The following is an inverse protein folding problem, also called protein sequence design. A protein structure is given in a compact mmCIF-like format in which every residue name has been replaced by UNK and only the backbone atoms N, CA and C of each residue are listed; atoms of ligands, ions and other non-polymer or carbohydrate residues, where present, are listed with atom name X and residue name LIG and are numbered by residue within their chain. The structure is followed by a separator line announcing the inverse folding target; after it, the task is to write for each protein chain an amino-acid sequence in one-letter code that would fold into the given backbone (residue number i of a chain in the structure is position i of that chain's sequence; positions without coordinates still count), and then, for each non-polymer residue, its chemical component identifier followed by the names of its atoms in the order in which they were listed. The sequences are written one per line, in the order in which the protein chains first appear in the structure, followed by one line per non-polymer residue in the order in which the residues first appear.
data_IF_801740410758
#
_entry.id   IF_801740410758
#
_cell.length_a   1.000
_cell.length_b   1.000
_cell.length_c   1.000
_cell.angle_alpha   90.00
_cell.angle_beta   90.00
_cell.angle_gamma   90.00
#
_symmetry.space_group_name_H-M   'P 1'
#
loop_
_entity.id
_entity.type
_entity.pdbx_description
1 polymer ?
#
# COMPACT_ATOMS: atom_id res chain seq x y z
N UNK A 1 -11.37 25.94 14.61
CA UNK A 1 -11.69 24.90 14.89
C UNK A 1 -10.98 23.91 13.77
N UNK A 2 -9.82 23.38 12.67
CA UNK A 2 -9.77 22.64 11.72
C UNK A 2 -10.14 20.66 11.96
N UNK A 3 -11.26 20.65 11.46
CA UNK A 3 -11.76 19.21 11.98
C UNK A 3 -10.66 18.34 10.61
N UNK A 4 -9.79 17.01 11.47
CA UNK A 4 -8.93 16.30 10.90
C UNK A 4 -9.96 15.26 9.62
N UNK A 5 -9.07 15.07 8.68
CA UNK A 5 -9.95 14.57 7.28
C UNK A 5 -9.96 13.06 7.81
N UNK A 6 -9.51 12.59 9.10
CA UNK A 6 -9.95 11.32 9.39
C UNK A 6 -11.38 11.52 10.75
N UNK A 7 -11.70 12.55 10.70
CA UNK A 7 -12.91 12.99 12.05
C UNK A 7 -13.94 13.45 10.60
N UNK A 8 -13.78 13.96 9.93
CA UNK A 8 -14.40 13.70 9.03
C UNK A 8 -15.23 13.07 7.72
N UNK A 9 -13.93 11.59 7.80
CA UNK A 9 -14.71 10.11 7.50
C UNK A 9 -15.28 9.28 8.56
N UNK A 10 -15.07 9.54 10.33
CA UNK A 10 -15.56 8.84 11.03
C UNK A 10 -16.52 9.52 10.80
N UNK A 11 -16.77 10.95 10.64
CA UNK A 11 -18.45 10.93 10.65
C UNK A 11 -19.52 10.68 9.77
N UNK A 12 -19.46 9.84 9.00
CA UNK A 12 -20.34 8.96 8.29
C UNK A 12 -22.06 9.16 9.03
N UNK A 13 -23.01 9.18 8.87
CA UNK A 13 -23.74 9.02 10.16
C UNK A 13 -24.31 7.86 10.01
N UNK A 14 -24.05 7.49 11.17
CA UNK A 14 -24.78 5.75 11.33
C UNK A 14 -25.91 6.23 11.94
N UNK A 15 -26.92 5.85 10.29
CA UNK A 15 -28.47 6.16 10.56
C UNK A 15 -29.03 5.10 11.62
N UNK A 16 -29.02 5.57 13.09
CA UNK A 16 -29.63 4.91 14.27
C UNK A 16 -31.47 4.30 13.49
N UNK A 17 -31.69 3.64 13.14
CA UNK A 17 -32.82 2.73 12.87
C UNK A 17 -33.29 2.33 14.66
N UNK A 18 -33.92 3.19 15.11
CA UNK A 18 -34.76 2.74 15.96
C UNK A 18 -35.47 1.80 15.70
N UNK A 19 -35.69 0.54 16.40
CA UNK A 19 -36.23 -0.66 16.54
C UNK A 19 -38.29 0.10 16.52
N UNK A 20 -38.99 0.48 15.30
CA UNK A 20 -40.40 0.43 15.44
C UNK A 20 -41.00 -0.86 15.82
N UNK A 21 -41.22 -1.59 16.75
CA UNK A 21 -42.69 -2.26 17.38
C UNK A 21 -43.59 -2.08 16.65
N UNK A 22 -44.11 -3.35 15.74
CA UNK A 22 -45.24 -3.33 14.92
C UNK A 22 -45.57 -4.79 15.51
N UNK A 23 -46.40 -4.98 15.96
CA UNK A 23 -47.06 -6.56 15.76
C UNK A 23 -48.17 -6.69 14.88
N UNK A 24 -48.11 -7.61 14.63
CA UNK A 24 -49.11 -8.33 13.79
C UNK A 24 -48.52 -9.32 12.50
N UNK A 25 -48.81 -10.49 12.83
CA UNK A 25 -49.23 -11.75 12.21
C UNK A 25 -49.04 -11.54 10.46
N UNK A 26 -48.32 -12.39 9.64
CA UNK A 26 -49.10 -13.70 9.15
C UNK A 26 -47.76 -14.24 8.40
N UNK A 27 -47.28 -15.58 8.73
CA UNK A 27 -46.79 -16.25 8.30
C UNK A 27 -47.09 -16.96 6.62
N UNK A 28 -45.80 -17.01 6.04
CA UNK A 28 -45.48 -18.03 4.64
C UNK A 28 -44.25 -17.79 4.08
N UNK A 29 -43.19 -18.99 4.45
CA UNK A 29 -42.82 -19.55 3.39
C UNK A 29 -41.62 -18.74 2.86
N UNK A 30 -40.84 -18.28 2.76
CA UNK A 30 -39.87 -18.01 1.63
C UNK A 30 -38.18 -18.84 2.15
N UNK A 31 -38.28 -19.94 2.27
CA UNK A 31 -36.89 -20.73 2.01
C UNK A 31 -35.61 -20.14 1.29
N UNK A 32 -35.19 -19.10 2.52
CA UNK A 32 -33.75 -18.14 2.05
C UNK A 32 -32.76 -19.23 2.13
N UNK A 33 -32.18 -19.89 1.22
CA UNK A 33 -30.93 -20.53 0.97
C UNK A 33 -29.32 -19.71 0.84
N UNK A 34 -29.43 -19.25 1.86
CA UNK A 34 -28.41 -18.13 2.58
C UNK A 34 -27.81 -18.22 3.77
N UNK A 35 -26.57 -19.13 3.92
CA UNK A 35 -26.48 -19.49 4.48
C UNK A 35 -25.41 -19.83 5.23
N UNK A 36 -24.70 -20.47 5.37
CA UNK A 36 -24.01 -21.12 6.30
C UNK A 36 -21.96 -21.22 5.94
N UNK A 37 -22.12 -19.76 4.85
CA UNK A 37 -20.78 -19.51 4.22
C UNK A 37 -20.01 -18.22 5.06
N UNK A 38 -21.57 -17.19 5.60
CA UNK A 38 -20.84 -16.42 6.42
C UNK A 38 -19.83 -15.98 7.67
N UNK A 39 -20.35 -17.28 8.46
CA UNK A 39 -20.27 -17.62 9.90
C UNK A 39 -18.68 -18.00 10.08
N UNK A 40 -17.94 -18.12 9.01
CA UNK A 40 -16.37 -18.23 9.15
C UNK A 40 -15.58 -17.55 8.65
N UNK A 41 -15.97 -16.35 7.95
CA UNK A 41 -15.32 -15.65 7.55
C UNK A 41 -14.75 -14.48 8.74
N UNK A 42 -13.66 -14.60 8.99
CA UNK A 42 -12.83 -13.56 9.99
C UNK A 42 -11.58 -12.98 9.38
N UNK A 43 -11.65 -11.56 9.27
CA UNK A 43 -10.68 -11.10 8.81
C UNK A 43 -9.35 -11.16 9.58
N UNK A 44 -9.75 -10.52 10.57
CA UNK A 44 -8.63 -10.57 11.89
C UNK A 44 -8.67 -11.55 12.77
N UNK A 45 -7.40 -12.27 12.70
CA UNK A 45 -7.52 -13.48 13.77
C UNK A 45 -6.44 -13.26 14.87
N UNK A 46 -6.28 -13.66 15.86
CA UNK A 46 -5.35 -13.72 17.40
C UNK A 46 -4.15 -13.93 16.35
N UNK A 47 -3.58 -14.87 15.18
CA UNK A 47 -2.72 -14.99 14.99
C UNK A 47 -2.21 -13.82 13.96
N UNK A 48 -3.10 -13.33 13.20
CA UNK A 48 -2.65 -11.71 12.45
C UNK A 48 -2.16 -10.78 13.42
N UNK A 49 -2.75 -10.56 14.63
CA UNK A 49 -2.50 -9.83 15.76
C UNK A 49 -1.51 -9.90 16.29
N UNK A 50 -0.79 -11.27 16.70
CA UNK A 50 0.53 -11.29 17.01
C UNK A 50 1.33 -10.82 16.13
N UNK A 51 1.31 -11.33 15.01
CA UNK A 51 1.91 -11.23 13.68
C UNK A 51 2.00 -9.52 13.90
N UNK A 52 1.32 -9.11 13.85
CA UNK A 52 1.90 -7.71 13.30
C UNK A 52 2.54 -7.04 14.03
N UNK A 53 1.97 -7.01 15.62
CA UNK A 53 2.66 -6.61 17.11
C UNK A 53 4.01 -7.37 17.32
N UNK A 54 4.45 -8.34 16.79
CA UNK A 54 5.82 -8.91 16.59
C UNK A 54 6.67 -8.32 15.36
N UNK A 55 6.15 -7.82 14.02
CA UNK A 55 6.68 -7.20 13.31
C UNK A 55 6.52 -5.36 13.52
N UNK A 56 6.07 -4.72 14.20
CA UNK A 56 6.01 -3.99 14.13
C UNK A 56 6.84 -3.56 15.59
N UNK A 57 7.39 -4.36 16.56
CA UNK A 57 8.46 -4.40 17.42
C UNK A 57 9.83 -4.98 17.11
N UNK A 58 9.54 -5.29 15.79
CA UNK A 58 11.14 -5.39 14.68
C UNK A 58 11.46 -4.43 14.03
N UNK A 59 10.57 -3.19 13.57
CA UNK A 59 10.28 -2.41 12.60
C UNK A 59 10.87 -1.20 13.69
N UNK A 60 10.70 -1.49 14.81
CA UNK A 60 11.11 -0.32 15.93
C UNK A 60 12.59 -0.46 16.27
N UNK A 61 12.94 -1.78 16.26
CA UNK A 61 14.59 -1.79 16.56
C UNK A 61 15.20 -1.32 15.14
N UNK A 62 14.64 -1.56 14.01
CA UNK A 62 15.72 -0.73 12.65
C UNK A 62 15.75 0.76 12.75
N UNK A 63 14.82 1.72 13.55
CA UNK A 63 14.38 3.17 13.74
C UNK A 63 16.10 3.55 14.24
N UNK A 64 16.53 4.37 13.60
CA UNK A 64 17.85 5.71 14.49
C UNK A 64 17.25 6.78 15.33
N UNK A 65 18.18 7.10 15.87
CA UNK A 65 17.37 8.18 17.16
C UNK A 65 16.79 9.68 15.66
N UNK A 66 17.46 9.81 14.73
CA UNK A 66 16.91 10.76 13.57
C UNK A 66 15.40 10.85 13.04
N UNK A 67 14.83 9.30 13.48
CA UNK A 67 13.45 9.36 12.75
C UNK A 67 14.07 8.18 11.29
N UNK A 68 14.98 8.25 11.03
CA UNK A 68 15.36 6.79 9.88
C UNK A 68 15.25 5.54 9.95
N UNK A 69 14.94 4.29 9.03
CA UNK A 69 14.79 3.39 9.22
C UNK A 69 16.12 2.69 8.27
N UNK A 70 16.81 1.93 8.84
CA UNK A 70 17.55 1.17 7.78
C UNK A 70 16.71 0.01 7.29
N UNK A 71 17.41 -0.62 6.13
CA UNK A 71 17.41 -1.74 5.20
C UNK A 71 17.56 -3.20 6.43
N UNK A 72 17.50 -3.53 7.38
CA UNK A 72 17.63 -4.28 8.46
C UNK A 72 18.14 -3.58 9.56
N UNK A 73 18.40 -3.74 10.76
CA UNK A 73 18.92 -3.33 12.31
C UNK A 73 20.50 -3.18 11.93
N UNK A 74 20.56 -1.93 12.87
CA UNK A 74 21.79 -1.33 12.83
C UNK A 74 22.48 -0.94 11.29
N UNK A 75 21.43 -1.00 10.34
CA UNK A 75 22.45 -0.54 8.80
C UNK A 75 21.51 1.08 8.97
N UNK A 76 22.52 2.08 7.95
CA UNK A 76 22.14 3.13 7.80
C UNK A 76 21.06 3.70 7.24
N UNK A 77 19.80 4.32 7.63
CA UNK A 77 18.85 4.94 7.00
C UNK A 77 18.58 4.77 5.37
N UNK A 78 17.33 4.45 4.94
CA UNK A 78 16.87 4.34 3.72
C UNK A 78 15.69 5.17 3.68
N UNK A 79 15.63 5.64 2.79
CA UNK A 79 14.38 6.86 2.61
C UNK A 79 12.89 5.81 2.56
N UNK A 80 12.83 4.83 1.35
CA UNK A 80 11.54 3.76 1.14
C UNK A 80 11.40 3.09 2.27
N UNK A 81 12.52 2.72 2.74
CA UNK A 81 12.12 1.92 4.42
C UNK A 81 11.56 2.71 5.48
N UNK A 82 12.12 3.81 5.37
CA UNK A 82 11.33 5.04 6.39
C UNK A 82 9.80 5.46 6.14
N UNK A 83 10.07 5.70 5.42
CA UNK A 83 8.71 5.91 4.01
C UNK A 83 7.73 4.76 4.80
N UNK A 84 7.69 3.08 3.79
CA UNK A 84 7.23 2.27 4.43
C UNK A 84 7.01 2.00 6.07
N UNK A 85 7.68 2.23 6.66
CA UNK A 85 7.62 1.84 8.19
C UNK A 85 6.63 3.31 8.79
N UNK A 86 6.45 4.10 7.96
CA UNK A 86 5.93 5.13 8.59
C UNK A 86 3.96 5.01 8.02
N UNK A 87 3.89 4.18 6.82
CA UNK A 87 2.79 3.37 6.19
C UNK A 87 2.44 2.42 7.13
N UNK A 88 3.28 2.00 7.37
CA UNK A 88 2.58 0.76 8.62
C UNK A 88 2.39 1.22 9.46
N UNK A 89 2.91 2.11 10.76
CA UNK A 89 2.26 2.77 11.90
C UNK A 89 0.96 3.63 11.29
N UNK A 90 1.25 3.95 10.59
CA UNK A 90 -0.57 5.08 10.24
C UNK A 90 -1.51 3.68 9.86
N UNK A 91 -1.27 2.51 9.07
CA UNK A 91 -2.26 1.58 9.01
C UNK A 91 -3.00 1.02 10.38
N UNK A 92 -1.78 1.20 11.25
CA UNK A 92 -2.34 0.87 12.87
C UNK A 92 -3.02 1.58 13.36
N UNK A 93 -3.45 3.18 13.18
CA UNK A 93 -4.41 4.05 13.75
C UNK A 93 -2.81 5.07 14.08
N UNK A 94 -2.24 4.97 14.27
CA UNK A 94 -1.10 6.19 14.84
C UNK A 94 -0.82 7.24 13.58
N UNK A 95 -1.21 8.40 14.20
CA UNK A 95 -0.76 9.59 13.61
C UNK A 95 0.04 10.24 14.29
N UNK A 96 0.79 11.61 13.40
CA UNK A 96 1.96 12.28 14.86
C UNK A 96 0.94 13.11 15.74
N UNK A 97 0.42 12.73 15.78
CA UNK A 97 -1.02 13.12 17.04
C UNK A 97 -1.41 12.33 18.34
N UNK A 98 -1.72 11.07 17.36
CA UNK A 98 -2.60 10.28 18.49
C UNK A 98 -1.70 8.89 18.36
N UNK A 99 -2.02 7.86 18.92
CA UNK A 99 -1.68 6.51 18.75
C UNK A 99 -0.14 6.58 19.99
N UNK A 100 -0.25 5.01 20.20
CA UNK A 100 1.18 4.63 20.73
C UNK A 100 2.31 5.02 20.17
N UNK A 101 2.39 5.12 18.69
CA UNK A 101 3.49 5.32 18.09
C UNK A 101 3.64 6.59 17.47
N UNK A 102 2.74 7.44 18.05
CA UNK A 102 2.59 8.96 17.58
C UNK A 102 4.19 9.62 17.27
N UNK A 103 5.05 9.55 18.45
CA UNK A 103 6.19 9.80 18.52
C UNK A 103 6.83 9.50 17.17
N UNK A 104 7.13 8.36 17.18
CA UNK A 104 7.64 7.36 16.34
C UNK A 104 7.19 7.90 14.51
N UNK A 105 5.97 8.61 14.40
CA UNK A 105 5.45 8.81 13.51
C UNK A 105 6.16 10.39 13.14
N UNK A 106 5.89 11.27 14.20
CA UNK A 106 6.34 12.45 14.26
C UNK A 106 8.43 12.29 13.91
N UNK A 107 8.71 11.60 14.29
CA UNK A 107 10.34 11.39 13.79
C UNK A 107 10.63 11.10 12.72
N UNK A 108 9.74 10.21 12.00
CA UNK A 108 9.55 9.87 10.63
C UNK A 108 9.52 10.87 9.76
N UNK A 109 8.25 11.62 9.70
CA UNK A 109 8.04 12.57 9.23
C UNK A 109 9.25 13.76 9.54
N UNK A 110 9.63 13.98 10.63
CA UNK A 110 10.43 14.85 10.47
C UNK A 110 12.31 14.59 9.82
N UNK A 111 12.63 13.29 10.02
CA UNK A 111 13.33 12.54 9.07
C UNK A 111 13.29 12.95 7.27
N UNK A 112 11.99 12.36 6.75
CA UNK A 112 11.80 12.72 5.25
C UNK A 112 11.45 14.26 4.95
N UNK A 113 11.02 15.25 5.89
CA UNK A 113 10.98 16.55 5.41
C UNK A 113 13.19 16.96 5.56
N UNK A 114 13.44 16.54 6.28
CA UNK A 114 15.15 16.92 6.29
C UNK A 114 15.17 16.40 4.86
N UNK A 115 15.32 15.13 4.54
CA UNK A 115 15.41 14.59 3.47
C UNK A 115 15.27 15.31 1.87
N UNK A 116 13.87 15.97 1.63
CA UNK A 116 12.88 16.70 1.27
C UNK A 116 14.01 17.99 1.17
N UNK A 117 14.21 18.62 2.21
CA UNK A 117 14.97 20.20 2.55
C UNK A 117 16.54 20.01 1.55
N UNK A 118 17.17 19.03 1.85
CA UNK A 118 18.48 18.49 1.31
C UNK A 118 17.91 17.85 -0.42
N UNK A 119 17.04 17.86 -0.71
CA UNK A 119 17.43 16.88 -2.16
C UNK A 119 17.63 17.99 -2.90
N UNK A 120 18.49 17.42 -4.15
CA UNK A 120 19.37 17.99 -5.37
C UNK A 120 17.92 18.34 -6.19
N UNK A 121 18.28 19.14 -7.25
CA UNK A 121 17.41 19.65 -7.97
C UNK A 121 16.13 18.49 -8.42
N UNK A 122 16.35 17.57 -8.95
CA UNK A 122 16.14 16.62 -9.52
C UNK A 122 14.96 15.31 -8.86
N UNK A 123 15.45 14.79 -7.45
CA UNK A 123 15.44 13.55 -6.92
C UNK A 123 15.72 13.62 -5.49
N UNK A 124 15.00 12.85 -4.88
CA UNK A 124 15.71 12.31 -3.43
C UNK A 124 16.59 10.93 -3.78
N UNK A 125 17.80 11.46 -3.86
CA UNK A 125 18.54 10.03 -4.15
C UNK A 125 20.07 10.11 -3.06
N UNK A 126 19.94 8.64 -2.74
CA UNK A 126 21.01 8.34 -1.71
C UNK A 126 22.11 8.49 -3.01
N UNK A 127 23.59 8.49 -2.53
CA UNK A 127 24.64 8.34 -3.25
C UNK A 127 25.27 7.38 -3.61
N UNK A 128 24.77 6.42 -3.51
CA UNK A 128 24.11 4.89 -4.53
C UNK A 128 22.85 4.41 -4.43
N UNK A 129 22.73 3.49 -5.38
CA UNK A 129 21.40 3.29 -5.49
C UNK A 129 20.56 2.33 -4.67
N UNK A 130 19.93 2.15 -4.25
CA UNK A 130 19.36 0.87 -3.16
C UNK A 130 18.92 0.26 -3.76
N UNK A 131 18.69 -0.87 -3.09
CA UNK A 131 17.99 -2.37 -3.89
C UNK A 131 16.50 -1.36 -4.08
N UNK A 132 15.49 -0.75 -3.82
CA UNK A 132 14.09 -0.61 -3.78
C UNK A 132 14.53 0.38 -5.46
N UNK A 133 15.59 1.17 -5.45
CA UNK A 133 15.75 1.97 -6.93
C UNK A 133 15.94 1.39 -7.70
N UNK A 134 16.89 0.31 -7.48
CA UNK A 134 17.65 -0.98 -8.22
C UNK A 134 16.13 -1.54 -9.38
N UNK A 135 15.29 -2.17 -8.15
CA UNK A 135 14.04 -2.42 -8.39
C UNK A 135 13.23 -1.67 -9.22
N UNK A 136 12.71 -1.16 -8.54
CA UNK A 136 11.21 -0.22 -8.21
C UNK A 136 11.55 0.73 -9.54
N UNK A 137 12.52 1.09 -9.11
CA UNK A 137 12.95 2.15 -10.40
C UNK A 137 14.03 3.62 -9.18
N UNK A 138 14.08 4.55 -9.93
CA UNK A 138 15.45 5.38 -9.58
C UNK A 138 14.53 6.50 -8.73
N UNK A 139 13.62 6.63 -8.83
CA UNK A 139 12.33 7.88 -8.29
C UNK A 139 11.74 7.04 -7.07
N UNK A 140 11.65 5.80 -6.65
CA UNK A 140 11.33 4.67 -5.46
C UNK A 140 11.31 5.55 -3.96
N UNK A 141 12.28 6.35 -3.92
CA UNK A 141 12.31 7.48 -2.80
C UNK A 141 11.28 8.34 -2.68
N UNK A 142 11.19 9.13 -3.75
CA UNK A 142 10.22 10.17 -4.07
C UNK A 142 8.77 9.65 -3.98
N UNK A 143 8.66 8.18 -4.55
CA UNK A 143 7.02 7.93 -4.52
C UNK A 143 7.14 7.62 -2.91
N UNK A 144 7.65 6.56 -2.41
CA UNK A 144 7.02 6.22 -0.98
C UNK A 144 6.85 7.60 -0.07
N UNK A 145 8.31 8.41 -0.16
CA UNK A 145 8.29 9.79 0.52
C UNK A 145 7.25 11.16 0.32
N UNK A 146 6.43 10.94 -0.47
CA UNK A 146 5.15 11.83 -1.35
C UNK A 146 4.02 11.02 -0.48
N UNK A 147 3.77 9.66 -0.95
CA UNK A 147 3.15 8.97 -0.42
C UNK A 147 2.54 9.10 1.32
N UNK A 148 3.70 8.43 1.64
CA UNK A 148 3.76 8.67 3.16
C UNK A 148 3.23 10.16 3.89
N UNK A 149 4.06 11.52 3.06
CA UNK A 149 3.67 12.87 3.73
C UNK A 149 2.07 13.45 3.18
N UNK A 150 1.73 12.59 2.62
CA UNK A 150 0.04 12.84 1.74
C UNK A 150 -0.88 12.29 2.49
N UNK A 151 0.07 10.95 3.56
CA UNK A 151 -1.09 10.46 4.63
C UNK A 151 -1.10 11.44 5.62
N UNK A 152 -0.10 12.15 6.11
CA UNK A 152 -0.19 13.11 7.18
C UNK A 152 -0.18 14.24 7.08
N UNK A 153 -0.48 14.73 5.81
CA UNK A 153 -0.53 16.17 5.62
C UNK A 153 -2.12 16.72 6.05
N UNK A 154 -2.41 17.10 7.88
CA UNK A 154 -3.06 17.81 8.10
C UNK A 154 -3.29 17.41 9.85
N UNK A 155 -2.40 16.32 9.55
CA UNK A 155 -2.72 15.36 10.76
C UNK A 155 -1.61 15.83 12.30
N UNK A 156 -0.62 16.61 12.18
CA UNK A 156 0.06 16.95 12.62
C UNK A 156 -0.11 18.53 13.72
N UNK A 157 0.64 18.55 14.75
CA UNK A 157 0.71 20.03 15.42
C UNK A 157 0.46 21.39 14.64
N UNK A 158 1.35 21.48 13.09
CA UNK A 158 1.45 22.34 12.44
C UNK A 158 1.14 21.85 11.24
N UNK A 159 -0.18 21.45 10.79
CA UNK A 159 -0.70 21.26 9.44
C UNK A 159 0.32 21.51 8.05
N UNK A 160 0.99 22.79 8.54
CA UNK A 160 1.18 23.52 6.56
C UNK A 160 2.68 22.87 7.05
N UNK A 161 3.59 22.22 8.43
CA UNK A 161 4.82 22.01 7.89
C UNK A 161 4.82 20.66 6.87
N UNK A 162 4.18 20.57 6.38
CA UNK A 162 4.46 18.98 5.62
C UNK A 162 4.01 19.15 3.98
N UNK A 163 3.18 20.70 3.61
CA UNK A 163 2.85 21.34 2.70
C UNK A 163 3.30 21.81 1.54
N UNK A 164 4.61 22.49 2.11
CA UNK A 164 5.73 22.79 0.85
C UNK A 164 6.44 21.62 0.61
N UNK A 165 7.12 21.46 1.55
CA UNK A 165 7.92 20.22 1.03
C UNK A 165 6.90 19.13 0.33
N UNK A 166 6.29 18.09 0.66
CA UNK A 166 5.24 17.68 -0.17
C UNK A 166 5.44 17.97 -1.78
N UNK A 167 4.53 19.22 -1.60
CA UNK A 167 4.75 20.79 -2.91
C UNK A 167 5.53 19.95 -3.57
N UNK A 168 7.10 20.02 -3.29
CA UNK A 168 8.22 20.28 -4.05
C UNK A 168 8.39 18.77 -4.98
N UNK A 169 8.06 17.87 -3.25
CA UNK A 169 8.41 16.66 -4.34
C UNK A 169 7.41 15.66 -5.03
N UNK A 170 6.23 16.34 -5.24
CA UNK A 170 5.17 16.00 -6.21
C UNK A 170 5.08 17.04 -7.36
N UNK A 171 5.62 18.31 -7.10
CA UNK A 171 5.84 18.75 -8.88
C UNK A 171 7.16 18.38 -9.13
N UNK A 172 8.30 17.47 -8.25
CA UNK A 172 9.05 17.08 -8.93
C UNK A 172 8.79 15.66 -9.82
N UNK A 173 8.19 14.62 -8.89
CA UNK A 173 7.41 13.43 -9.62
C UNK A 173 6.46 13.83 -10.91
N UNK A 174 5.94 15.03 -11.13
CA UNK A 174 5.13 15.12 -12.17
C UNK A 174 6.26 15.43 -13.00
N UNK A 175 7.31 16.31 -13.16
CA UNK A 175 8.31 16.68 -14.02
C UNK A 175 8.95 15.58 -14.51
N UNK A 176 9.19 14.30 -13.43
CA UNK A 176 10.20 13.03 -14.30
C UNK A 176 9.48 12.24 -14.93
N UNK A 177 7.87 12.61 -15.32
CA UNK A 177 7.04 11.67 -16.24
C UNK A 177 7.06 11.59 -17.06
N UNK A 178 7.68 10.54 -17.82
CA UNK A 178 7.54 10.64 -19.14
C UNK A 178 6.61 10.94 -20.32
N UNK A 179 6.44 11.43 -21.43
CA UNK A 179 5.54 11.73 -22.21
C UNK A 179 4.00 10.52 -22.49
N UNK A 180 4.88 8.92 -22.32
CA UNK A 180 4.29 7.91 -22.32
C UNK A 180 3.61 7.57 -21.08
N UNK A 181 3.82 8.28 -19.57
CA UNK A 181 2.79 8.17 -18.49
C UNK A 181 3.87 7.61 -17.55
N UNK A 182 4.82 6.96 -17.36
CA UNK A 182 5.95 6.23 -16.93
C UNK A 182 6.64 7.08 -16.38
N UNK A 183 7.92 6.43 -15.33
CA UNK A 183 9.16 7.10 -14.74
C UNK A 183 9.95 6.38 -15.72
N UNK A 184 10.34 5.51 -16.20
CA UNK A 184 11.45 4.84 -17.18
C UNK A 184 11.43 3.59 -17.51
N UNK A 185 12.03 3.07 -18.00
CA UNK A 185 12.09 1.99 -17.68
C UNK A 185 13.52 1.21 -17.53
N UNK A 186 14.28 1.66 -16.91
CA UNK A 186 15.62 1.47 -16.37
C UNK A 186 15.33 0.37 -14.67
N UNK A 187 14.17 0.18 -14.58
CA UNK A 187 14.26 -0.64 -13.98
C UNK A 187 13.72 -2.06 -13.52
N UNK A 188 13.87 -3.22 -12.75
CA UNK A 188 14.07 -4.42 -13.40
C UNK A 188 12.12 -5.13 -13.12
N UNK A 189 11.38 -3.77 -12.32
CA UNK A 189 9.76 -4.13 -12.35
C UNK A 189 9.25 -2.51 -12.71
N UNK A 190 9.34 -2.30 -13.84
CA UNK A 190 8.68 -1.21 -14.55
C UNK A 190 7.35 -0.95 -14.28
N UNK A 191 6.64 -1.84 -13.91
CA UNK A 191 4.46 -1.66 -13.70
C UNK A 191 4.94 -1.51 -12.62
N UNK A 192 5.41 -2.25 -11.49
CA UNK A 192 5.60 -1.48 -9.50
C UNK A 192 5.94 -0.33 -9.91
N UNK A 193 6.94 0.44 -10.68
CA UNK A 193 7.61 1.42 -10.29
C UNK A 193 6.29 2.88 -10.98
N UNK A 194 5.82 2.02 -11.54
CA UNK A 194 4.84 3.30 -12.69
C UNK A 194 3.85 3.49 -11.73
N UNK A 195 2.85 1.90 -10.66
CA UNK A 195 1.76 1.98 -10.12
C UNK A 195 2.32 2.86 -8.58
N UNK A 196 3.65 2.34 -8.61
CA UNK A 196 4.10 3.69 -7.12
C UNK A 196 4.36 4.96 -7.09
N UNK A 197 4.30 5.45 -8.62
CA UNK A 197 4.35 6.55 -8.92
C UNK A 197 2.91 7.68 -8.99
N UNK A 198 2.36 6.38 -9.80
CA UNK A 198 0.98 6.99 -9.86
C UNK A 198 0.08 6.96 -8.00
N UNK A 199 0.48 6.42 -7.27
CA UNK A 199 0.06 6.00 -5.94
C UNK A 199 0.37 7.22 -5.08
N UNK A 200 1.60 7.55 -5.11
CA UNK A 200 1.79 8.71 -4.84
C UNK A 200 1.94 9.82 -5.27
N UNK A 201 1.09 10.55 -6.68
CA UNK A 201 0.39 11.82 -6.83
C UNK A 201 -0.90 11.18 -6.60
N UNK A 202 -1.66 10.14 -6.45
CA UNK A 202 -3.03 9.81 -6.27
C UNK A 202 -3.26 10.63 -4.41
N UNK A 203 -2.36 10.20 -4.11
CA UNK A 203 -2.53 10.55 -2.73
C UNK A 203 -2.52 11.84 -2.16
N UNK A 204 -1.41 12.38 -3.06
CA UNK A 204 -0.87 13.90 -3.15
C UNK A 204 -2.27 14.82 -3.53
N UNK A 205 -3.28 14.06 -4.42
CA UNK A 205 -4.22 14.95 -5.41
C UNK A 205 -5.07 14.65 -3.76
N UNK A 206 -5.12 13.85 -3.53
CA UNK A 206 -6.24 13.51 -2.26
C UNK A 206 -5.91 14.10 -0.94
N UNK A 207 -4.43 14.55 -0.93
CA UNK A 207 -4.40 15.76 0.45
C UNK A 207 -4.20 16.73 -0.72
N UNK A 208 -4.80 17.28 -1.79
CA UNK A 208 -5.31 18.51 -1.95
C UNK A 208 -3.95 19.39 -2.47
N UNK A 209 -3.08 18.36 -2.96
CA UNK A 209 -2.35 18.96 -4.09
C UNK A 209 -1.97 18.70 -5.61
N UNK A 210 -1.69 19.65 -6.48
CA UNK A 210 -2.48 19.61 -7.83
C UNK A 210 -1.34 18.83 -8.56
N UNK A 211 -2.01 17.50 -9.15
CA UNK A 211 -1.11 16.79 -9.84
C UNK A 211 -1.23 17.16 -11.54
N UNK A 212 -2.01 17.65 -12.02
CA UNK A 212 -2.27 18.06 -13.33
C UNK A 212 -3.32 16.47 -14.14
N UNK A 213 -2.74 16.43 -15.04
CA UNK A 213 -3.13 15.03 -15.57
C UNK A 213 -2.48 13.96 -15.87
N UNK A 214 -1.60 13.89 -15.16
CA UNK A 214 -0.56 12.94 -14.57
C UNK A 214 -0.69 11.43 -14.42
N UNK A 215 -1.79 11.15 -13.67
CA UNK A 215 -2.45 10.34 -13.06
C UNK A 215 -3.26 9.44 -14.21
N UNK A 216 -3.98 9.86 -15.50
CA UNK A 216 -4.91 9.71 -16.53
C UNK A 216 -3.46 9.22 -17.49
N UNK A 217 -2.65 9.89 -17.67
CA UNK A 217 -1.57 9.57 -18.62
C UNK A 217 -0.78 8.06 -18.30
N UNK A 218 -0.86 8.23 -17.05
CA UNK A 218 -0.55 6.46 -16.05
C UNK A 218 -1.30 5.84 -16.44
N UNK A 219 -2.63 5.82 -16.01
CA UNK A 219 -3.27 4.79 -16.66
C UNK A 219 -4.06 4.32 -17.97
N UNK A 220 -3.67 5.20 -19.03
CA UNK A 220 -3.32 4.96 -20.65
C UNK A 220 -2.25 4.06 -20.69
N UNK A 221 -0.73 3.94 -20.04
CA UNK A 221 0.17 3.77 -20.68
C UNK A 221 0.29 2.28 -19.51
N UNK A 222 -0.21 2.26 -18.58
CA UNK A 222 -0.14 0.57 -18.08
C UNK A 222 -1.33 -0.02 -18.58
N UNK A 223 -2.34 0.61 -19.31
CA UNK A 223 -3.28 -0.11 -20.43
C UNK A 223 -2.61 -0.89 -21.50
N UNK A 224 -1.88 -0.08 -21.96
CA UNK A 224 -0.90 0.13 -22.95
C UNK A 224 -0.04 -1.46 -23.27
N UNK A 225 0.33 -1.44 -22.14
CA UNK A 225 1.94 -2.18 -21.44
C UNK A 225 1.14 -3.38 -21.19
N UNK A 226 0.08 -3.50 -20.25
CA UNK A 226 -0.57 -4.64 -20.01
C UNK A 226 -1.01 -5.72 -21.14
N UNK A 227 -1.71 -4.57 -21.81
CA UNK A 227 -2.03 -5.31 -23.20
C UNK A 227 -1.09 -5.79 -24.00
N UNK A 228 0.28 -5.59 -23.86
CA UNK A 228 1.32 -6.14 -24.76
C UNK A 228 1.95 -7.43 -24.66
N UNK A 229 1.90 -7.16 -22.94
CA UNK A 229 2.47 -8.46 -21.93
C UNK A 229 1.59 -9.92 -22.20
N UNK A 230 0.26 -9.18 -22.52
CA UNK A 230 -0.79 -10.40 -22.72
C UNK A 230 -0.28 -11.32 -24.06
N UNK A 231 -0.61 -10.64 -24.91
CA UNK A 231 0.53 -11.05 -26.17
C UNK A 231 1.27 -12.08 -26.25
N UNK A 232 2.91 -11.82 -24.89
CA UNK A 232 3.34 -12.38 -24.88
C UNK A 232 3.55 -13.21 -23.68
N UNK A 233 2.59 -14.38 -23.45
CA UNK A 233 2.36 -15.39 -22.52
C UNK A 233 3.63 -15.67 -22.27
N UNK A 234 4.63 -15.71 -21.56
CA UNK A 234 5.55 -16.68 -20.90
C UNK A 234 6.41 -16.02 -20.10
N UNK A 235 6.39 -16.48 -19.02
CA UNK A 235 7.36 -15.80 -17.42
C UNK A 235 6.58 -16.84 -16.60
N UNK A 236 7.15 -16.98 -15.22
CA UNK A 236 7.44 -17.62 -14.25
C UNK A 236 5.90 -16.47 -13.23
N UNK A 237 5.17 -17.24 -12.78
CA UNK A 237 4.22 -16.33 -12.22
C UNK A 237 4.91 -15.48 -11.07
N UNK A 238 5.62 -15.39 -10.75
CA UNK A 238 6.14 -14.60 -9.85
C UNK A 238 6.41 -13.14 -10.56
N UNK A 239 6.96 -13.20 -11.74
CA UNK A 239 6.99 -12.09 -12.77
C UNK A 239 5.43 -11.72 -12.80
N UNK A 240 4.45 -12.72 -13.11
CA UNK A 240 3.11 -11.84 -13.49
C UNK A 240 2.55 -11.37 -11.99
N UNK A 241 2.84 -11.52 -10.51
CA UNK A 241 2.40 -10.60 -9.88
C UNK A 241 2.65 -9.57 -10.04
N UNK A 242 4.55 -9.01 -9.95
CA UNK A 242 4.53 -7.51 -9.56
C UNK A 242 3.89 -6.67 -11.13
N UNK A 243 4.05 -7.36 -11.87
CA UNK A 243 4.07 -6.70 -13.30
C UNK A 243 2.75 -6.49 -13.55
N UNK A 244 1.70 -7.34 -13.92
CA UNK A 244 -0.05 -7.26 -13.86
C UNK A 244 -0.21 -6.79 -13.26
N UNK A 245 -0.32 -7.68 -11.51
CA UNK A 245 -1.52 -7.83 -10.88
C UNK A 245 -1.33 -6.41 -9.93
N UNK A 246 -0.13 -5.69 -10.15
CA UNK A 246 -0.40 -4.26 -9.46
C UNK A 246 -0.60 -3.59 -10.73
N UNK A 247 -1.14 -3.44 -11.56
CA UNK A 247 -1.58 -2.55 -12.85
C UNK A 247 -3.45 -2.57 -12.31
N UNK A 248 -3.67 -3.46 -11.51
CA UNK A 248 -5.38 -3.45 -11.20
C UNK A 248 -5.38 -2.42 -9.89
N UNK A 249 -4.33 -2.05 -9.44
CA UNK A 249 -4.61 -1.09 -8.52
C UNK A 249 -4.91 0.23 -9.25
N UNK A 250 -4.64 0.65 -10.30
CA UNK A 250 -4.11 1.88 -10.88
C UNK A 250 -5.95 1.73 -11.74
N UNK A 251 -6.13 0.82 -12.27
CA UNK A 251 -7.02 0.60 -13.37
C UNK A 251 -8.65 0.19 -12.72
N UNK A 252 -8.38 -0.04 -11.62
CA UNK A 252 -9.62 -0.25 -10.62
C UNK A 252 -10.00 1.52 -10.06
N UNK A 253 -8.67 1.97 -9.01
CA UNK A 253 -9.37 3.36 -9.12
C UNK A 253 -9.94 4.41 -10.53
N UNK A 254 -9.44 4.06 -11.36
CA UNK A 254 -9.53 5.15 -12.67
C UNK A 254 -11.29 4.32 -13.51
N UNK A 255 -11.55 3.48 -12.57
CA UNK A 255 -12.97 2.87 -12.99
C UNK A 255 -12.95 2.02 -14.22
N UNK A 256 -11.84 1.45 -14.34
CA UNK A 256 -11.48 1.02 -15.53
C UNK A 256 -11.25 -0.53 -15.11
N UNK A 257 -11.62 -1.46 -14.13
CA UNK A 257 -12.22 -2.57 -13.81
C UNK A 257 -12.69 -3.40 -14.83
N UNK A 258 -13.54 -3.06 -15.38
CA UNK A 258 -14.11 -3.67 -16.67
C UNK A 258 -13.71 -3.73 -18.08
N UNK A 259 -12.35 -3.44 -18.06
CA UNK A 259 -11.53 -3.35 -19.42
C UNK A 259 -11.06 -5.03 -18.77
N UNK A 260 -11.01 -5.68 -20.41
CA UNK A 260 -10.79 -7.36 -20.30
C UNK A 260 -9.48 -7.81 -20.07
N UNK A 261 -8.10 -6.23 -20.14
CA UNK A 261 -7.42 -6.54 -19.38
C UNK A 261 -7.58 -7.08 -17.91
N UNK A 262 -7.99 -5.74 -17.07
CA UNK A 262 -8.26 -5.89 -15.78
C UNK A 262 -9.00 -7.10 -15.38
N UNK A 263 -9.97 -7.36 -16.09
CA UNK A 263 -10.60 -8.80 -15.41
C UNK A 263 -9.68 -10.25 -15.89
N UNK A 264 -9.05 -9.96 -16.88
CA UNK A 264 -8.44 -10.94 -16.51
C UNK A 264 -6.95 -11.12 -15.83
N UNK A 265 -6.97 -9.46 -15.37
CA UNK A 265 -5.66 -9.85 -14.00
C UNK A 265 -6.14 -10.02 -13.09
N UNK A 266 -7.22 -9.96 -12.49
CA UNK A 266 -8.18 -10.09 -11.60
C UNK A 266 -8.20 -11.60 -11.48
N UNK A 267 -8.56 -12.23 -12.49
CA UNK A 267 -8.38 -14.23 -12.92
C UNK A 267 -7.09 -14.02 -11.87
N UNK A 268 -6.24 -13.80 -12.51
CA UNK A 268 -4.95 -14.65 -12.39
C UNK A 268 -4.70 -14.54 -11.32
N UNK A 269 -4.82 -13.20 -10.49
CA UNK A 269 -4.54 -13.14 -9.17
C UNK A 269 -4.77 -14.06 -8.06
N UNK A 270 -6.73 -13.91 -8.78
CA UNK A 270 -7.77 -15.01 -7.68
C UNK A 270 -7.37 -16.40 -8.24
N UNK A 271 -6.51 -17.12 -9.13
CA UNK A 271 -5.96 -17.93 -9.33
C UNK A 271 -4.64 -18.86 -8.71
N UNK A 272 -3.92 -17.41 -8.15
CA UNK A 272 -2.71 -17.29 -7.73
C UNK A 272 -2.76 -18.08 -6.06
N UNK A 273 -4.05 -17.43 -5.32
CA UNK A 273 -4.24 -17.85 -4.11
C UNK A 273 -4.87 -19.26 -4.00
N UNK A 274 -5.64 -19.89 -4.92
CA UNK A 274 -5.71 -21.21 -5.33
C UNK A 274 -5.05 -22.33 -5.54
N UNK A 275 -3.93 -22.07 -6.19
CA UNK A 275 -2.83 -22.52 -5.67
C UNK A 275 -1.80 -22.77 -5.05
N UNK A 276 -1.46 -24.48 -4.70
CA UNK A 276 0.05 -24.59 -3.95
C UNK A 276 1.16 -24.16 -4.32
N UNK A 277 1.53 -23.12 -3.84
CA UNK A 277 2.75 -22.59 -4.74
C UNK A 277 3.95 -21.99 -3.71
N UNK A 278 5.00 -21.66 -4.07
CA UNK A 278 6.07 -20.99 -3.22
C UNK A 278 6.30 -19.42 -3.16
N UNK A 279 4.67 -18.73 -3.66
CA UNK A 279 4.86 -17.71 -3.99
C UNK A 279 5.42 -16.65 -2.82
N UNK A 280 4.60 -16.55 -1.58
CA UNK A 280 5.30 -16.15 -0.39
C UNK A 280 6.70 -16.92 0.28
N UNK A 281 7.05 -18.06 0.39
CA UNK A 281 7.88 -18.73 1.04
C UNK A 281 9.44 -18.26 0.39
N UNK A 282 9.02 -17.73 -0.95
CA UNK A 282 10.30 -17.14 -1.86
C UNK A 282 10.22 -16.10 -2.47
N UNK A 283 8.71 -15.06 -1.48
CA UNK A 283 9.43 -13.53 -1.71
C UNK A 283 10.20 -12.98 -1.64
N UNK A 284 10.30 -11.84 -2.74
CA UNK A 284 11.35 -10.60 -2.45
C UNK A 284 10.26 -9.65 -1.92
N UNK A 285 11.11 -8.13 -1.65
CA UNK A 285 10.42 -7.47 -1.22
C UNK A 285 9.35 -6.52 -2.17
N UNK A 286 9.85 -7.16 -3.50
CA UNK A 286 9.02 -6.75 -4.45
C UNK A 286 7.58 -7.19 -4.48
N UNK A 287 7.32 -8.84 -4.25
CA UNK A 287 6.07 -9.22 -3.97
C UNK A 287 5.66 -9.11 -2.57
N UNK A 288 6.01 -8.84 -1.78
CA UNK A 288 5.30 -8.05 -0.73
C UNK A 288 4.57 -7.05 -0.81
N UNK A 289 5.35 -6.21 -1.44
CA UNK A 289 4.81 -4.97 -1.79
C UNK A 289 3.62 -5.04 -2.92
N UNK A 290 3.72 -5.86 -3.86
CA UNK A 290 2.70 -6.21 -4.17
C UNK A 290 1.75 -6.56 -4.38
N UNK A 291 1.56 -8.25 -3.23
CA UNK A 291 0.52 -8.18 -1.87
C UNK A 291 -0.29 -7.32 -0.90
N UNK A 292 0.50 -6.28 -0.70
CA UNK A 292 -0.17 -5.27 -0.43
C UNK A 292 -0.93 -4.62 -1.27
N UNK A 293 -0.38 -3.93 -2.45
CA UNK A 293 -0.84 -3.04 -3.49
C UNK A 293 -2.57 -3.78 -3.74
N UNK A 294 -2.52 -5.15 -3.67
CA UNK A 294 -3.65 -6.57 -4.37
C UNK A 294 -4.31 -6.42 -3.52
N UNK A 295 -3.85 -6.24 -2.11
CA UNK A 295 -4.59 -6.60 -0.88
C UNK A 295 -5.88 -5.45 -0.67
N UNK A 296 -5.14 -3.97 -1.13
CA UNK A 296 -5.69 -2.74 -0.85
C UNK A 296 -6.79 -2.88 -1.93
N UNK A 297 -6.52 -3.31 -3.05
CA UNK A 297 -7.48 -3.17 -4.28
C UNK A 297 -8.69 -4.36 -4.30
N UNK A 298 -8.44 -5.37 -3.33
CA UNK A 298 -9.54 -6.47 -3.29
C UNK A 298 -9.90 -5.84 -2.01
N UNK A 299 -9.76 -5.61 -0.87
CA UNK A 299 -10.27 -4.52 -0.32
C UNK A 299 -11.41 -3.38 -0.59
N UNK A 300 -11.42 -2.59 -1.11
CA UNK A 300 -11.77 -1.81 -1.98
C UNK A 300 -12.94 -2.28 -3.02
N UNK A 301 -12.46 -2.95 -3.90
CA UNK A 301 -13.78 -4.01 -4.73
C UNK A 301 -14.63 -5.00 -3.82
N UNK A 302 -14.28 -5.53 -2.89
CA UNK A 302 -14.62 -6.06 -1.71
C UNK A 302 -15.45 -7.71 -2.27
N UNK A 303 -16.68 -7.99 -1.52
CA UNK A 303 -17.36 -8.92 -2.18
C UNK A 303 -16.75 -10.63 -1.97
N UNK A 304 -17.01 -10.68 -3.07
CA UNK A 304 -16.50 -12.21 -3.44
C UNK A 304 -14.90 -12.68 -3.14
N UNK A 305 -14.26 -11.92 -4.22
CA UNK A 305 -12.60 -11.55 -4.52
C UNK A 305 -12.20 -11.17 -3.38
N UNK A 306 -12.39 -10.11 -2.31
CA UNK A 306 -11.84 -10.10 -0.70
C UNK A 306 -11.92 -11.34 -0.17
N UNK A 307 -13.22 -11.90 -0.21
CA UNK A 307 -13.44 -13.34 0.31
C UNK A 307 -12.51 -14.60 0.48
N UNK A 308 -12.35 -14.34 -1.06
CA UNK A 308 -11.85 -15.17 -1.49
C UNK A 308 -10.03 -14.81 -1.39
N UNK A 309 -9.14 -14.04 -1.70
CA UNK A 309 -7.95 -13.38 -1.52
C UNK A 309 -7.13 -12.98 -0.03
N UNK A 310 -8.35 -12.53 0.78
CA UNK A 310 -7.67 -11.69 2.04
C UNK A 310 -7.22 -12.91 3.31
N UNK A 311 -8.17 -13.98 3.45
CA UNK A 311 -7.96 -15.33 4.32
C UNK A 311 -6.73 -15.92 4.01
N UNK A 312 -6.12 -16.12 2.98
CA UNK A 312 -5.23 -17.47 2.13
C UNK A 312 -4.01 -16.29 2.09
N UNK A 313 -3.73 -14.85 1.71
CA UNK A 313 -2.46 -13.81 1.99
C UNK A 313 -2.52 -13.53 3.65
N UNK A 314 -3.56 -13.80 3.97
CA UNK A 314 -3.13 -13.09 5.73
C UNK A 314 -2.63 -14.74 6.22
N UNK A 315 -3.14 -15.71 6.09
CA UNK A 315 -2.63 -16.94 6.77
C UNK A 315 -1.25 -17.56 6.10
N UNK A 316 -1.04 -17.28 5.02
CA UNK A 316 0.38 -17.67 4.04
C UNK A 316 1.44 -16.54 4.63
N UNK A 317 1.33 -15.25 4.84
CA UNK A 317 2.13 -14.26 5.18
C UNK A 317 2.61 -14.39 6.76
N UNK A 318 1.28 -14.52 7.74
CA UNK A 318 1.31 -15.12 9.00
C UNK A 318 1.98 -15.98 9.08
N UNK A 319 2.16 -17.54 8.12
CA UNK A 319 2.66 -18.18 8.44
C UNK A 319 4.57 -18.46 8.26
N UNK A 320 5.27 -17.16 7.07
CA UNK A 320 6.45 -17.40 6.62
C UNK A 320 6.99 -15.87 7.85
N UNK A 321 6.08 -15.74 8.70
CA UNK A 321 6.82 -14.83 9.64
C UNK A 321 8.53 -15.33 10.47
N UNK A 322 9.62 -14.92 10.53
CA UNK A 322 10.39 -15.53 11.18
C UNK A 322 10.30 -15.30 12.73
N UNK A 323 11.47 -16.34 13.41
CA UNK A 323 11.22 -16.32 14.87
C UNK A 323 11.31 -14.56 15.82
N UNK A 324 12.13 -13.63 15.06
CA UNK A 324 12.23 -12.35 15.57
C UNK A 324 11.02 -11.56 15.16
N UNK A 325 9.80 -11.70 14.85
CA UNK A 325 8.92 -11.27 14.37
C UNK A 325 9.21 -10.35 12.85
N UNK A 326 10.38 -10.62 11.96
CA UNK A 326 10.44 -9.64 11.15
C UNK A 326 9.74 -10.83 9.67
N UNK A 327 10.14 -10.39 8.63
CA UNK A 327 9.61 -11.41 7.00
C UNK A 327 11.01 -10.78 6.21
N UNK A 328 11.59 -11.71 5.66
CA UNK A 328 12.89 -11.86 5.07
C UNK A 328 12.60 -11.75 3.05
N UNK A 329 12.97 -10.81 2.27
CA UNK A 329 12.90 -11.10 1.23
C UNK A 329 13.94 -12.55 0.21
N UNK A 330 13.76 -13.16 -0.40
CA UNK A 330 14.27 -14.04 -0.54
C UNK A 330 15.06 -13.97 -2.02
N UNK A 331 14.94 -12.61 -3.03
CA UNK A 331 15.75 -12.29 -4.40
C UNK A 331 15.48 -10.39 -4.07
N UNK A 332 16.59 -10.24 -5.23
CA UNK A 332 16.09 -8.61 -5.14
C UNK A 332 16.29 -7.40 -4.21
N UNK A 333 14.81 -7.46 -3.57
CA UNK A 333 14.67 -6.36 -2.67
C UNK A 333 14.70 -7.59 -1.21
N UNK A 334 15.49 -7.89 -0.22
CA UNK A 334 15.97 -8.44 0.70
C UNK A 334 15.72 -7.73 1.63
N UNK A 335 15.82 -6.20 1.94
CA UNK A 335 15.21 -5.61 2.97
C UNK A 335 14.10 -5.90 4.03
N UNK A 336 14.97 -6.82 5.27
CA UNK A 336 13.80 -7.15 6.26
C UNK A 336 13.25 -5.64 6.74
N UNK A 337 13.72 -4.98 6.63
CA UNK A 337 12.88 -3.57 7.19
C UNK A 337 11.28 -3.44 6.46
N UNK A 338 11.67 -3.55 5.25
CA UNK A 338 10.78 -3.43 3.84
C UNK A 338 10.08 -4.38 3.96
N UNK A 339 10.29 -5.48 3.47
CA UNK A 339 9.45 -6.88 3.68
C UNK A 339 8.59 -6.80 5.12
N UNK A 340 8.97 -6.55 6.40
CA UNK A 340 8.31 -6.35 7.20
C UNK A 340 7.62 -5.06 7.44
N UNK A 341 7.07 -3.89 6.56
CA UNK A 341 6.43 -2.78 7.23
C UNK A 341 5.46 -3.63 5.56
N UNK A 342 6.07 -3.94 4.77
CA UNK A 342 4.78 -4.53 3.89
C UNK A 342 4.03 -5.24 4.33
N UNK A 343 4.66 -6.92 5.13
CA UNK A 343 3.78 -8.00 5.58
C UNK A 343 2.58 -6.87 6.05
N UNK A 344 2.88 -5.88 7.22
CA UNK A 344 2.31 -5.41 8.63
C UNK A 344 1.15 -4.43 7.66
N UNK A 345 1.47 -4.31 6.75
CA UNK A 345 0.24 -3.13 5.91
C UNK A 345 -0.65 -4.27 5.05
N UNK A 346 -0.04 -5.64 4.54
CA UNK A 346 -1.44 -6.16 4.49
C UNK A 346 -2.06 -7.10 5.37
N UNK A 347 -1.10 -6.95 6.57
CA UNK A 347 -1.63 -7.52 7.77
C UNK A 347 -2.78 -6.38 8.52
N UNK A 348 -3.24 -5.29 8.45
CA UNK A 348 -3.11 -4.21 8.74
C UNK A 348 -4.48 -3.51 7.45
N UNK A 349 -5.07 -4.19 6.18
CA UNK A 349 -5.33 -3.63 5.77
C UNK A 349 -7.25 -3.51 6.18
N UNK A 350 -7.77 -4.88 6.98
CA UNK A 350 -8.75 -4.79 7.48
C UNK A 350 -9.01 -3.42 8.47
N UNK A 351 -8.45 -2.89 9.00
CA UNK A 351 -8.20 -1.96 10.19
C UNK A 351 -8.67 -0.56 8.81
N UNK A 352 -8.59 -0.55 7.80
CA UNK A 352 -8.92 0.70 6.99
C UNK A 352 -8.51 2.13 7.65
N UNK A 353 -7.34 2.47 8.26
CA UNK A 353 -6.66 3.70 8.88
C UNK A 353 -6.11 4.61 7.41
N UNK A 354 -5.85 3.98 6.45
CA UNK A 354 -4.89 5.33 5.37
C UNK A 354 -5.80 5.73 4.57
N UNK A 355 -5.86 7.12 4.73
CA UNK A 355 -6.86 7.73 3.79
C UNK A 355 -6.72 7.22 2.13
N UNK A 356 -5.94 6.96 1.86
CA UNK A 356 -5.42 6.32 0.40
C UNK A 356 -6.85 4.83 0.17
N UNK A 357 -6.60 3.96 1.22
CA UNK A 357 -6.87 2.64 1.35
C UNK A 357 -8.70 3.01 1.37
N UNK A 358 -9.41 4.54 1.48
CA UNK A 358 -10.53 4.31 1.49
C UNK A 358 -11.56 4.72 0.12
N UNK A 359 -12.62 3.71 -0.09
CA UNK A 359 -12.98 3.83 -1.14
C UNK A 359 -13.84 5.94 -1.48
#
# INVERSE_FOLDING_TARGET
MSISRRQLLAASPLLLLAPRLLRGEDAADATASGGDDDMFFQEITDASERATRRGVEFLLKTMHRDGGCGVDIGQPPDIGCTATVGLSFLAQGNTPVEGTRSRQVRQIVSYLLRCVENMPSDDITSATQTQLQNKIGRHAHSFFAALFLSQVLGEGEDPELVRPPLKKLVETIVRMQSADGDWGQTSWAPVLGTVMGWLSLRAADFAGIKVGNSPERTADHLIKDMQQQLANRGGSWMHTLYKNATGIRVLFEMGLEHEAISEQAFKDVLQLVSTDNTAFSQAGGEEYLAFHLITETMLQKGGQDWKTWYPVVRDKIVGVQNSDGSWTGHHCITSRTFCTACATLVLTAPYRYLPISQP
#
